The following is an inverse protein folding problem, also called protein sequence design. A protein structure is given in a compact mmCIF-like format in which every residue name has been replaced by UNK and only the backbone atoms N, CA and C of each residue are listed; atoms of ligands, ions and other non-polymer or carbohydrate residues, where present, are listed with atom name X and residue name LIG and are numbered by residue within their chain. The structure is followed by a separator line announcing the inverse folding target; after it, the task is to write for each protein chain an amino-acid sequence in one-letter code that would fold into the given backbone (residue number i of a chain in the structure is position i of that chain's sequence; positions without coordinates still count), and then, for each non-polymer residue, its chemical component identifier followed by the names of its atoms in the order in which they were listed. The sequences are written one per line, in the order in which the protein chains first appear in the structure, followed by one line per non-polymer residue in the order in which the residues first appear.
data_IF_452834909837
#
_entry.id   IF_452834909837
#
_cell.length_a   1.000
_cell.length_b   1.000
_cell.length_c   1.000
_cell.angle_alpha   90.00
_cell.angle_beta   90.00
_cell.angle_gamma   90.00
#
_symmetry.space_group_name_H-M   'P 1'
#
loop_
_entity.id
_entity.type
_entity.pdbx_description
1 polymer ?
#
# COMPACT_ATOMS: atom_id res chain seq x y z
N UNK A 1 -8.36 30.50 1.82
CA UNK A 1 -8.66 30.21 1.02
C UNK A 1 -8.26 28.64 0.83
N UNK A 2 -8.36 27.69 -0.02
CA UNK A 2 -8.49 27.11 -0.18
C UNK A 2 -8.57 26.27 -0.36
N UNK A 3 -8.43 25.60 0.08
CA UNK A 3 -8.74 25.28 -0.85
C UNK A 3 -8.86 23.97 -1.21
N UNK A 4 -8.53 23.63 -2.17
CA UNK A 4 -8.47 22.57 -2.27
C UNK A 4 -7.38 21.90 -1.91
N UNK A 5 -7.58 20.39 -1.78
CA UNK A 5 -6.76 19.36 -1.53
C UNK A 5 -5.98 18.64 -2.50
N UNK A 6 -4.67 18.61 -2.41
CA UNK A 6 -3.78 18.22 -3.72
C UNK A 6 -3.06 17.63 -3.17
N UNK A 7 -2.13 16.21 -4.33
CA UNK A 7 -1.92 15.14 -4.03
C UNK A 7 0.29 15.74 -3.37
N UNK A 8 0.25 16.59 -3.84
CA UNK A 8 1.36 17.47 -2.97
C UNK A 8 1.27 17.48 -1.53
N UNK A 9 0.44 17.67 -1.16
CA UNK A 9 0.21 17.94 0.26
C UNK A 9 0.39 16.95 0.94
N UNK A 10 -0.14 15.66 0.31
CA UNK A 10 -0.85 14.39 1.07
C UNK A 10 0.95 14.12 2.37
N UNK A 11 0.83 13.71 3.28
CA UNK A 11 2.44 13.13 3.69
C UNK A 11 2.62 11.88 3.11
N UNK A 12 1.92 11.23 2.58
CA UNK A 12 2.36 9.61 1.42
C UNK A 12 2.27 10.53 0.09
N UNK A 13 3.06 9.62 -0.57
CA UNK A 13 2.87 9.67 -1.97
C UNK A 13 2.13 8.86 -2.78
N UNK A 14 1.60 8.85 -4.10
CA UNK A 14 0.93 8.23 -4.60
C UNK A 14 1.40 7.95 -5.66
N UNK A 15 1.38 6.61 -6.06
CA UNK A 15 2.30 6.31 -7.27
C UNK A 15 1.53 5.19 -7.99
N UNK A 16 2.07 5.53 -9.85
CA UNK A 16 0.67 4.22 -10.61
C UNK A 16 1.67 2.95 -10.44
N UNK A 17 0.90 2.14 -11.00
CA UNK A 17 1.60 0.98 -11.76
C UNK A 17 2.91 0.15 -12.07
N UNK A 18 3.38 1.56 -12.82
CA UNK A 18 4.41 0.88 -13.50
C UNK A 18 5.89 1.75 -12.32
N UNK A 19 5.74 2.90 -11.88
CA UNK A 19 6.32 2.88 -10.79
C UNK A 19 6.60 2.12 -9.32
N UNK A 20 5.40 1.61 -8.88
CA UNK A 20 5.51 0.56 -8.00
C UNK A 20 6.29 -0.30 -8.34
N UNK A 21 6.26 -1.19 -9.85
CA UNK A 21 6.97 -2.44 -10.34
C UNK A 21 8.56 -1.77 -10.49
N UNK A 22 8.84 -0.72 -10.35
CA UNK A 22 10.22 0.00 -10.43
C UNK A 22 10.82 -0.33 -8.97
N UNK A 23 10.00 0.22 -8.40
CA UNK A 23 10.45 0.29 -6.77
C UNK A 23 10.62 -1.01 -5.97
N UNK A 24 9.57 -1.94 -6.44
CA UNK A 24 9.59 -3.21 -5.94
C UNK A 24 10.98 -3.93 -6.20
N UNK A 25 11.17 -4.26 -7.29
CA UNK A 25 12.25 -4.60 -8.30
C UNK A 25 13.65 -4.10 -7.56
N UNK A 26 13.61 -3.02 -7.06
CA UNK A 26 14.67 -2.12 -6.34
C UNK A 26 14.91 -2.42 -4.78
N UNK A 27 13.69 -3.76 -4.27
CA UNK A 27 14.13 -3.80 -2.90
C UNK A 27 12.65 -3.00 -2.10
N UNK A 28 11.61 -2.49 -2.56
CA UNK A 28 10.92 -1.86 -2.06
C UNK A 28 9.58 -2.98 -1.12
N UNK A 29 9.46 -2.23 -0.55
CA UNK A 29 8.13 -4.08 0.68
C UNK A 29 7.02 -2.61 0.35
N UNK A 30 6.19 -4.37 -0.06
CA UNK A 30 4.56 -3.85 -0.67
C UNK A 30 3.94 -4.58 0.45
N UNK A 31 2.81 -3.94 0.87
CA UNK A 31 1.91 -4.37 1.75
C UNK A 31 0.33 -4.56 1.41
N UNK A 32 -0.16 -5.73 0.96
CA UNK A 32 -1.32 -5.90 0.45
C UNK A 32 -2.75 -5.56 1.68
N UNK A 33 -3.32 -4.59 1.75
CA UNK A 33 -3.99 -4.64 2.75
C UNK A 33 -5.72 -5.18 2.39
N UNK A 34 -5.85 -6.08 1.68
CA UNK A 34 -7.45 -6.61 1.25
C UNK A 34 -7.36 -7.76 2.42
N UNK A 35 -8.84 -8.28 1.83
CA UNK A 35 -8.96 -9.90 3.06
C UNK A 35 -8.63 -10.44 1.87
N UNK A 36 -8.41 -11.97 3.06
CA UNK A 36 -7.90 -13.22 2.45
C UNK A 36 -8.40 -13.41 0.92
N UNK A 37 -9.83 -13.74 0.97
CA UNK A 37 -10.53 -14.13 -0.62
C UNK A 37 -9.60 -13.13 -1.59
N UNK A 38 -9.61 -11.81 -1.61
CA UNK A 38 -9.12 -11.01 -2.49
C UNK A 38 -7.79 -11.75 -2.81
N UNK A 39 -6.87 -11.97 -1.85
CA UNK A 39 -5.64 -11.99 -1.78
C UNK A 39 -5.55 -13.57 -2.54
N UNK A 40 -6.60 -14.24 -2.43
CA UNK A 40 -6.53 -15.71 -2.73
C UNK A 40 -6.97 -15.83 -4.01
N UNK A 41 -7.26 -14.74 -5.14
CA UNK A 41 -8.01 -14.61 -5.94
C UNK A 41 -6.88 -13.78 -7.23
N UNK A 42 -6.00 -13.42 -6.31
CA UNK A 42 -4.27 -13.31 -7.05
C UNK A 42 -3.73 -11.87 -6.39
N UNK A 43 -2.59 -11.42 -6.50
CA UNK A 43 -2.21 -10.90 -5.32
C UNK A 43 -0.63 -10.68 -6.11
N UNK A 44 -0.05 -9.71 -6.00
CA UNK A 44 1.55 -8.98 -6.30
C UNK A 44 2.77 -10.25 -5.66
N UNK A 45 3.50 -10.97 -6.03
CA UNK A 45 4.37 -11.79 -5.90
C UNK A 45 4.92 -11.35 -4.34
N UNK A 46 5.42 -10.42 -4.69
CA UNK A 46 6.78 -9.97 -3.87
C UNK A 46 5.35 -9.01 -2.52
N UNK A 47 4.02 -9.36 -2.36
CA UNK A 47 3.29 -8.56 -1.47
C UNK A 47 3.22 -9.43 0.07
N UNK A 48 3.46 -8.46 1.18
CA UNK A 48 2.71 -9.30 2.08
C UNK A 48 1.22 -8.92 2.34
N UNK A 49 0.91 -9.82 3.04
CA UNK A 49 -0.57 -9.74 3.37
C UNK A 49 -0.93 -9.34 4.86
N UNK A 50 -1.41 -8.19 4.67
CA UNK A 50 -2.28 -7.33 6.43
C UNK A 50 -3.51 -6.99 5.94
N UNK A 51 -3.76 -7.63 6.15
CA UNK A 51 -5.56 -6.97 5.98
C UNK A 51 -5.81 -5.81 6.95
N UNK A 52 -6.84 -4.63 5.95
CA UNK A 52 -7.13 -3.81 7.09
C UNK A 52 -8.42 -4.02 7.34
N UNK A 53 -8.81 -4.34 8.32
CA UNK A 53 -10.50 -4.56 8.59
C UNK A 53 -11.37 -3.68 9.32
N UNK A 54 -12.19 -3.58 10.13
CA UNK A 54 -12.78 -2.28 10.69
C UNK A 54 -12.02 -1.69 11.98
N UNK A 55 -10.91 -2.18 12.44
CA UNK A 55 -9.65 -1.84 13.50
C UNK A 55 -8.58 -1.36 12.68
N UNK A 56 -8.68 0.10 13.16
CA UNK A 56 -7.61 0.58 12.63
C UNK A 56 -6.11 0.93 13.89
N UNK A 57 -6.73 0.60 14.92
CA UNK A 57 -5.56 -0.22 16.12
C UNK A 57 -5.29 -1.48 15.71
N UNK A 58 -6.04 -2.40 15.44
CA UNK A 58 -5.24 -3.56 15.22
C UNK A 58 -4.21 -3.72 14.09
N UNK A 59 -4.73 -2.85 12.66
CA UNK A 59 -4.18 -2.81 11.47
C UNK A 59 -2.20 -1.94 11.94
N UNK A 60 -2.69 -0.81 12.52
CA UNK A 60 -1.40 -0.49 13.36
C UNK A 60 -0.87 -1.52 14.60
N UNK A 61 -0.90 -2.27 15.00
CA UNK A 61 -0.54 -3.82 15.85
C UNK A 61 0.66 -3.91 15.23
N UNK A 62 -0.36 -4.76 14.00
CA UNK A 62 -0.20 -5.87 12.99
C UNK A 62 0.80 -5.46 12.09
N UNK A 63 0.94 -3.56 11.63
CA UNK A 63 2.13 -3.04 10.83
C UNK A 63 3.36 -3.31 11.53
N UNK A 64 3.01 -2.79 12.50
CA UNK A 64 4.59 -2.77 13.65
C UNK A 64 4.76 -4.04 14.09
N UNK A 65 4.51 -5.24 13.85
CA UNK A 65 4.79 -6.41 13.95
C UNK A 65 5.71 -6.59 12.90
N UNK A 66 5.72 -6.24 11.72
CA UNK A 66 6.35 -6.22 10.80
C UNK A 66 8.30 -6.29 10.97
N UNK A 67 7.95 -5.04 12.09
CA UNK A 67 9.33 -4.52 12.52
C UNK A 67 10.47 -4.01 10.99
N UNK A 68 9.36 -3.15 10.57
CA UNK A 68 9.88 -2.72 9.55
C UNK A 68 11.02 -1.13 9.40
N UNK A 69 12.29 -1.30 9.01
CA UNK A 69 12.73 0.23 9.08
C UNK A 69 11.62 1.43 9.04
N UNK A 70 12.31 2.65 9.48
CA UNK A 70 11.62 3.65 9.33
C UNK A 70 11.82 4.49 7.57
N UNK A 71 13.00 3.72 7.42
CA UNK A 71 13.54 4.17 6.38
C UNK A 71 13.14 3.67 4.91
N UNK A 72 12.67 2.40 5.38
CA UNK A 72 12.32 1.49 4.25
C UNK A 72 11.20 1.87 3.46
N UNK A 73 11.84 2.25 1.92
CA UNK A 73 10.30 2.33 1.22
C UNK A 73 9.14 1.47 1.49
N UNK A 74 7.53 2.00 1.13
CA UNK A 74 6.82 0.95 1.66
C UNK A 74 5.51 1.47 0.76
N UNK A 75 5.31 0.35 0.25
CA UNK A 75 4.09 0.89 -0.83
C UNK A 75 2.28 -0.36 -0.74
N UNK A 76 1.66 0.19 -0.04
CA UNK A 76 0.40 -0.31 -0.06
C UNK A 76 -0.67 -0.01 -0.93
N UNK A 77 -1.35 -1.91 -1.22
CA UNK A 77 -1.88 -1.53 -2.20
C UNK A 77 -3.53 -2.28 -1.81
N UNK A 78 -4.02 -1.88 -2.43
CA UNK A 78 -5.37 -2.47 -2.54
C UNK A 78 -6.28 -2.73 -3.47
N UNK A 79 -7.99 -2.70 -3.34
CA UNK A 79 -8.28 -3.05 -4.79
C UNK A 79 -8.23 -1.39 -5.86
N UNK A 80 -8.69 -0.80 -5.09
CA UNK A 80 -8.92 0.65 -6.04
C UNK A 80 -8.03 1.76 -5.82
N UNK A 81 -7.61 1.81 -4.33
CA UNK A 81 -6.37 2.60 -3.45
C UNK A 81 -7.13 3.25 -2.67
N UNK A 82 -8.17 2.91 -2.43
CA UNK A 82 -8.94 3.63 -1.39
C UNK A 82 -8.71 3.10 0.37
N UNK A 83 -8.48 1.91 0.52
CA UNK A 83 -7.85 1.13 1.62
C UNK A 83 -7.18 1.10 1.98
N UNK A 84 -6.07 1.25 0.81
CA UNK A 84 -4.24 1.51 1.00
C UNK A 84 -4.01 2.73 1.23
N UNK A 85 -5.00 3.86 0.78
CA UNK A 85 -4.62 5.17 1.27
C UNK A 85 -4.91 4.94 3.52
N UNK A 86 -5.50 4.98 3.74
CA UNK A 86 -5.94 5.15 4.96
C UNK A 86 -4.62 3.84 5.35
N UNK A 87 -4.63 3.12 5.61
CA UNK A 87 -3.26 2.45 5.81
C UNK A 87 -2.24 3.20 5.55
N UNK A 88 -1.92 4.19 4.44
CA UNK A 88 -0.58 5.10 4.49
C UNK A 88 -0.95 5.48 5.82
N UNK A 89 -1.91 6.41 5.82
CA UNK A 89 -1.93 7.70 6.89
C UNK A 89 -1.54 6.79 8.18
N UNK A 90 -2.14 5.51 8.51
CA UNK A 90 -1.91 4.83 9.61
C UNK A 90 -0.43 4.42 9.64
N UNK A 91 0.25 4.07 8.63
CA UNK A 91 1.79 3.92 8.59
C UNK A 91 2.41 5.05 9.02
N UNK A 92 2.33 6.24 8.43
CA UNK A 92 2.70 7.14 8.90
C UNK A 92 3.09 7.54 10.81
N UNK A 93 1.40 7.33 10.97
CA UNK A 93 1.10 7.71 12.84
C UNK A 93 2.45 6.40 13.15
N UNK A 94 2.42 5.22 12.94
CA UNK A 94 3.31 4.41 13.58
C UNK A 94 4.65 4.50 13.06
N UNK A 95 5.19 5.74 12.16
CA UNK A 95 6.35 5.78 12.46
C UNK A 95 7.32 6.06 11.45
N UNK A 96 6.49 5.11 10.04
CA UNK A 96 7.89 5.07 9.04
C UNK A 96 7.42 6.46 8.49
N UNK A 97 8.61 6.30 7.29
CA UNK A 97 8.55 7.63 6.76
C UNK A 97 8.60 7.99 5.01
N UNK A 98 8.53 6.58 4.53
CA UNK A 98 8.49 6.42 3.16
C UNK A 98 7.20 5.98 2.64
N UNK A 99 6.23 6.08 2.57
CA UNK A 99 5.29 5.34 2.52
C UNK A 99 4.51 5.99 1.52
N UNK A 100 3.89 5.10 0.39
CA UNK A 100 3.15 5.24 -1.02
C UNK A 100 1.76 4.67 -0.84
N UNK A 101 1.26 4.91 -1.65
CA UNK A 101 0.07 4.20 -1.86
C UNK A 101 -0.25 4.29 -3.76
N UNK A 102 -0.53 2.97 -3.87
CA UNK A 102 -0.82 2.35 -5.10
C UNK A 102 -1.86 3.28 -5.64
N UNK A 103 -1.80 4.05 -6.56
CA UNK A 103 -2.74 4.33 -7.68
C UNK A 103 -3.93 3.06 -8.09
N UNK A 104 -4.89 3.06 -7.93
CA UNK A 104 -5.90 2.33 -8.53
C UNK A 104 -5.20 0.65 -8.11
N UNK A 105 -5.10 0.39 -7.10
CA UNK A 105 -4.53 -0.88 -6.89
C UNK A 105 -4.54 -1.82 -7.65
N UNK A 106 -4.80 -3.22 -7.36
CA UNK A 106 -4.99 -4.35 -8.28
C UNK A 106 -5.24 -4.03 -9.40
N UNK A 107 -6.97 -3.25 -9.01
CA UNK A 107 -7.55 -2.99 -10.92
C UNK A 107 -6.21 -2.65 -11.58
N UNK A 108 -5.63 -1.55 -11.29
CA UNK A 108 -4.74 -0.60 -12.41
C UNK A 108 -3.25 -1.83 -12.47
N UNK A 109 -2.92 -2.40 -10.99
CA UNK A 109 -1.74 -3.42 -11.80
C UNK A 109 -2.68 -4.39 -12.99
N UNK A 110 -3.24 -5.22 -12.53
CA UNK A 110 -4.20 -6.18 -13.56
C UNK A 110 -4.45 -5.62 -15.08
N UNK A 111 -4.90 -4.39 -14.98
CA UNK A 111 -4.89 -3.14 -16.52
C UNK A 111 -3.85 -3.44 -16.75
N UNK A 112 -2.54 -3.22 -16.61
CA UNK A 112 -1.58 -3.25 -17.15
C UNK A 112 -0.97 -4.64 -17.51
N UNK A 113 -1.65 -5.43 -17.24
CA UNK A 113 -1.19 -6.78 -17.54
C UNK A 113 0.41 -7.54 -16.81
N UNK A 114 0.38 -6.87 -15.47
CA UNK A 114 1.57 -6.81 -14.34
C UNK A 114 1.31 -8.49 -13.98
N UNK A 115 2.16 -9.12 -13.67
CA UNK A 115 2.34 -10.53 -13.20
C UNK A 115 1.29 -10.65 -11.83
N UNK A 116 0.65 -11.56 -11.43
CA UNK A 116 -0.11 -12.18 -10.05
C UNK A 116 0.30 -13.39 -9.83
N UNK A 117 -0.03 -13.89 -8.50
CA UNK A 117 0.09 -15.17 -7.95
C UNK A 117 -1.43 -15.31 -7.27
N UNK A 118 -1.10 -16.59 -7.46
CA UNK A 118 -2.70 -16.96 -6.69
C UNK A 118 -2.45 -17.92 -5.80
#
# INVERSE_FOLDING_TARGET
MTQGFNEEELPYKTIDADEARRMIAAGAQIIDVRQLEEWQRGHIAEAELVPINNSIAEFGKDLKALNLSSDEDVVFVCASGKRSAVASEIALVAGLNKVYNLENGMNGWVGRGYPIER
#
